data_IF_949456449290
#
_entry.id   IF_949456449290
#
_cell.length_a   1.000
_cell.length_b   1.000
_cell.length_c   1.000
_cell.angle_alpha   90.00
_cell.angle_beta   90.00
_cell.angle_gamma   90.00
#
_symmetry.space_group_name_H-M   'P 1'
#
loop_
_entity.id
_entity.type
_entity.pdbx_description
1 polymer ?
#
# COMPACT_ATOMS: atom_id res chain seq x y z
N UNK A 1 6.33 0.19 31.63
CA UNK A 1 5.22 0.17 30.87
C UNK A 1 5.57 0.89 29.73
N UNK A 2 5.88 2.41 29.49
CA UNK A 2 6.30 3.33 28.49
C UNK A 2 6.97 2.57 27.61
N UNK A 3 8.47 1.92 28.35
CA UNK A 3 9.82 1.31 27.13
C UNK A 3 8.42 -0.18 26.23
N UNK A 4 7.78 -0.65 27.10
CA UNK A 4 7.00 -2.09 26.74
C UNK A 4 6.33 -1.31 25.56
N UNK A 5 5.34 -0.34 25.62
CA UNK A 5 4.36 0.10 24.11
C UNK A 5 5.77 0.86 23.12
N UNK A 6 6.84 1.13 23.56
CA UNK A 6 7.46 1.62 22.40
C UNK A 6 7.99 0.01 21.70
N UNK A 7 8.56 -0.86 22.47
CA UNK A 7 9.03 -1.91 21.94
C UNK A 7 8.09 -2.86 21.12
N UNK A 8 6.75 -2.56 21.76
CA UNK A 8 5.54 -2.98 20.96
C UNK A 8 5.13 -2.14 19.16
N UNK A 9 5.21 -0.83 19.63
CA UNK A 9 4.76 -0.22 18.51
C UNK A 9 6.24 -0.60 17.25
N UNK A 10 7.55 -0.55 17.92
CA UNK A 10 8.44 -0.67 16.93
C UNK A 10 8.71 -1.93 16.24
N UNK A 11 8.12 -3.30 16.91
CA UNK A 11 7.59 -4.33 16.13
C UNK A 11 6.85 -4.11 15.10
N UNK A 12 5.44 -3.80 15.85
CA UNK A 12 4.65 -3.20 14.76
C UNK A 12 5.05 -2.36 13.31
N UNK A 13 5.88 -1.46 13.50
CA UNK A 13 6.29 -0.57 12.40
C UNK A 13 7.27 -1.43 11.72
N UNK A 14 8.00 -2.63 12.11
CA UNK A 14 8.62 -3.34 11.42
C UNK A 14 8.32 -4.06 10.48
N UNK A 15 6.80 -4.56 11.13
CA UNK A 15 5.78 -5.80 10.20
C UNK A 15 5.12 -4.73 9.11
N UNK A 16 5.01 -3.50 9.25
CA UNK A 16 4.49 -3.08 8.30
C UNK A 16 5.76 -2.55 6.78
N UNK A 17 6.92 -2.47 7.32
CA UNK A 17 7.64 -2.05 6.25
C UNK A 17 8.14 -3.45 5.54
N UNK A 18 8.22 -4.45 6.16
CA UNK A 18 8.00 -6.17 5.81
C UNK A 18 7.02 -6.36 4.68
N UNK A 19 5.60 -5.87 5.26
CA UNK A 19 4.27 -5.95 4.18
C UNK A 19 4.75 -5.03 3.09
N UNK A 20 4.94 -3.76 3.48
CA UNK A 20 4.83 -2.85 2.17
C UNK A 20 6.20 -3.80 0.98
N UNK A 21 7.24 -4.06 1.21
CA UNK A 21 7.88 -4.48 0.77
C UNK A 21 7.64 -5.49 0.18
N UNK A 22 6.89 -6.91 0.55
CA UNK A 22 6.14 -7.66 0.05
C UNK A 22 5.30 -7.18 -0.83
N UNK A 23 4.03 -6.23 -0.83
CA UNK A 23 3.38 -5.48 -1.85
C UNK A 23 4.41 -5.14 -2.79
N UNK A 24 5.55 -4.36 -2.94
CA UNK A 24 6.06 -3.70 -3.81
C UNK A 24 7.00 -4.95 -4.50
N UNK A 25 7.78 -6.56 -4.07
CA UNK A 25 7.85 -7.16 -5.46
C UNK A 25 6.28 -7.44 -5.91
N UNK A 26 5.23 -7.78 -5.39
CA UNK A 26 4.20 -7.90 -6.22
C UNK A 26 3.71 -6.81 -7.18
N UNK A 27 4.03 -6.13 -6.72
CA UNK A 27 3.90 -4.59 -8.19
C UNK A 27 4.91 -4.93 -9.19
N UNK A 28 6.10 -4.97 -8.61
CA UNK A 28 7.37 -5.48 -9.45
C UNK A 28 6.89 -6.67 -10.53
N UNK A 29 6.22 -7.52 -10.02
CA UNK A 29 6.28 -9.13 -10.93
C UNK A 29 4.58 -8.47 -12.15
N UNK A 30 3.54 -7.48 -11.37
CA UNK A 30 2.62 -7.26 -12.02
C UNK A 30 2.83 -6.25 -13.13
N UNK A 31 4.42 -5.89 -12.93
CA UNK A 31 4.54 -4.59 -14.18
C UNK A 31 5.22 -5.18 -15.00
N UNK A 32 6.06 -6.51 -15.03
CA UNK A 32 6.85 -7.00 -16.05
C UNK A 32 5.66 -8.08 -16.48
N UNK A 33 4.52 -8.40 -16.30
CA UNK A 33 3.31 -8.90 -17.11
C UNK A 33 2.75 -8.18 -17.78
N UNK A 34 2.43 -6.94 -17.26
CA UNK A 34 1.77 -5.73 -17.82
C UNK A 34 2.32 -5.34 -18.82
N UNK A 35 3.67 -5.26 -18.59
CA UNK A 35 4.81 -4.85 -20.10
C UNK A 35 4.69 -5.71 -21.01
N UNK A 36 4.50 -7.44 -20.77
CA UNK A 36 4.77 -8.34 -21.98
C UNK A 36 3.08 -8.49 -22.16
N UNK A 37 2.23 -7.82 -21.82
CA UNK A 37 0.86 -8.08 -22.43
C UNK A 37 0.77 -6.36 -23.22
N UNK A 38 1.58 -5.74 -23.09
CA UNK A 38 0.77 -4.24 -23.24
C UNK A 38 -0.34 -3.78 -23.01
N UNK A 39 -0.24 -3.98 -21.34
CA UNK A 39 -1.35 -3.36 -20.35
C UNK A 39 -0.87 -1.69 -19.78
N UNK A 40 -1.07 -0.47 -19.81
CA UNK A 40 -0.88 0.30 -19.15
C UNK A 40 -0.71 -0.16 -17.77
N UNK A 41 0.35 0.57 -16.96
CA UNK A 41 0.56 0.51 -15.84
C UNK A 41 -0.53 1.24 -14.88
N UNK A 42 -1.17 2.59 -15.20
CA UNK A 42 -1.74 3.39 -14.94
C UNK A 42 -3.34 3.27 -15.26
N UNK A 43 -4.29 3.12 -14.03
CA UNK A 43 -5.74 2.61 -14.16
C UNK A 43 -6.53 3.31 -13.19
N UNK A 44 -7.04 4.26 -13.86
CA UNK A 44 -7.62 5.65 -12.36
C UNK A 44 -8.78 4.92 -11.35
N UNK A 45 -9.33 3.95 -12.68
CA UNK A 45 -11.01 3.47 -11.79
C UNK A 45 -10.27 2.17 -10.47
N UNK A 46 -8.90 1.46 -11.26
CA UNK A 46 -9.05 0.28 -10.03
C UNK A 46 -7.57 1.26 -8.76
N UNK A 47 -7.44 2.36 -9.00
CA UNK A 47 -6.58 3.38 -7.78
C UNK A 47 -7.56 3.99 -6.85
N UNK A 48 -8.86 4.29 -7.71
CA UNK A 48 -9.88 4.85 -7.06
C UNK A 48 -10.76 3.61 -6.30
N UNK A 49 -10.98 2.35 -6.41
CA UNK A 49 -11.45 1.37 -5.80
C UNK A 49 -10.42 0.86 -5.01
N UNK A 50 -9.00 0.92 -5.06
CA UNK A 50 -8.23 0.43 -4.07
C UNK A 50 -8.11 1.58 -3.00
N UNK A 51 -8.38 2.69 -3.02
CA UNK A 51 -8.39 3.27 -1.96
C UNK A 51 -9.95 3.26 -1.56
N UNK A 52 -10.84 3.28 -1.70
CA UNK A 52 -11.97 3.43 -1.67
C UNK A 52 -12.15 2.30 -0.52
N UNK A 53 -11.91 0.69 -1.08
CA UNK A 53 -12.30 -0.48 -0.26
C UNK A 53 -10.87 -0.62 0.93
N UNK A 54 -10.30 0.93 0.87
CA UNK A 54 -9.01 0.62 2.27
C UNK A 54 -9.49 2.20 3.15
N UNK A 55 -10.41 2.69 2.60
CA UNK A 55 -11.17 3.85 3.70
C UNK A 55 -12.31 3.13 4.24
N UNK A 56 -12.57 1.80 3.80
CA UNK A 56 -14.28 1.54 4.35
C UNK A 56 -13.57 0.37 5.58
N UNK A 57 -11.97 -0.19 4.79
CA UNK A 57 -11.28 -1.25 5.93
C UNK A 57 -11.06 -0.20 7.42
N UNK A 58 -10.47 0.77 6.51
CA UNK A 58 -10.23 1.79 8.06
C UNK A 58 -11.21 2.16 9.21
N UNK A 59 -12.18 2.69 8.54
CA UNK A 59 -13.40 3.18 9.15
C UNK A 59 -13.71 1.85 10.35
N UNK A 60 -13.76 0.49 9.96
CA UNK A 60 -14.58 -0.49 10.32
C UNK A 60 -13.67 -1.14 11.95
N UNK A 61 -12.23 -0.42 11.27
CA UNK A 61 -10.97 -0.59 12.35
C UNK A 61 -10.94 0.48 13.59
N UNK A 62 -11.43 1.94 13.44
CA UNK A 62 -11.37 2.64 14.05
C UNK A 62 -10.58 3.59 13.69
N UNK A 63 -9.80 3.33 12.30
CA UNK A 63 -9.07 4.66 12.03
C UNK A 63 -9.37 5.44 11.09
N UNK A 64 -9.27 6.78 10.85
CA UNK A 64 -9.15 8.09 10.45
C UNK A 64 -9.15 7.93 8.93
N UNK A 65 -10.45 7.70 7.95
CA UNK A 65 -10.27 7.63 6.38
C UNK A 65 -9.55 8.10 6.00
N UNK A 66 -9.18 9.74 6.31
CA UNK A 66 -8.51 10.27 5.52
C UNK A 66 -7.08 10.18 5.27
N UNK A 67 -6.70 9.22 6.69
CA UNK A 67 -5.24 9.12 7.07
C UNK A 67 -5.07 7.95 6.12
N UNK A 68 -6.32 7.33 6.09
CA UNK A 68 -5.58 5.73 5.03
C UNK A 68 -5.96 6.16 4.31
N UNK A 69 -6.52 6.97 3.46
CA UNK A 69 -6.46 7.87 2.20
C UNK A 69 -5.02 8.15 1.38
N UNK A 70 -4.36 9.00 2.21
CA UNK A 70 -3.14 9.39 2.21
C UNK A 70 -2.43 8.56 1.90
N UNK A 71 -2.36 7.67 2.84
CA UNK A 71 -1.46 6.54 2.94
C UNK A 71 -1.29 5.93 1.93
N UNK A 72 -2.45 5.37 1.30
CA UNK A 72 -2.52 4.71 0.57
C UNK A 72 -2.31 5.44 -1.45
N UNK A 73 -2.54 6.86 -1.27
CA UNK A 73 -2.20 7.48 -2.78
C UNK A 73 -0.03 7.36 -2.35
N UNK A 74 0.29 7.61 -1.59
CA UNK A 74 1.51 7.27 -1.37
C UNK A 74 2.37 5.62 -1.78
N UNK A 75 1.40 5.02 -1.25
CA UNK A 75 1.70 3.32 -1.57
C UNK A 75 1.31 3.20 -2.50
N UNK A 76 0.50 4.19 -3.46
CA UNK A 76 0.40 3.75 -5.13
C UNK A 76 1.33 4.20 -6.17
N UNK A 77 1.32 5.82 -5.64
CA UNK A 77 2.78 6.39 -6.38
C UNK A 77 4.11 5.75 -5.98
N UNK A 78 4.33 5.05 -5.26
CA UNK A 78 6.04 4.04 -5.03
C UNK A 78 5.25 2.61 -6.02
N UNK A 79 4.12 2.12 -5.84
CA UNK A 79 3.74 0.97 -6.67
C UNK A 79 4.40 1.15 -8.13
N UNK A 80 3.56 2.41 -8.69
CA UNK A 80 3.99 2.95 -10.19
C UNK A 80 4.84 3.08 -10.51
N UNK A 81 5.66 3.52 -9.85
CA UNK A 81 7.30 3.68 -9.67
C UNK A 81 8.31 2.13 -9.98
N UNK A 82 7.47 1.66 -9.00
CA UNK A 82 8.20 -0.18 -9.18
C UNK A 82 7.63 -0.62 -10.15
N UNK A 83 6.57 -0.87 -10.86
CA UNK A 83 5.99 -1.22 -11.98
C UNK A 83 6.56 -1.09 -13.26
N UNK A 84 7.47 0.28 -13.21
CA UNK A 84 7.73 0.83 -14.49
C UNK A 84 9.56 0.82 -14.91
N UNK A 85 10.12 -0.42 -13.51
CA UNK A 85 11.41 -0.38 -13.18
C UNK A 85 11.35 -1.90 -14.07
#
# INVERSE_FOLDING_TARGET
MLQKFRDDIRKIDEQLILLLAQRMEVARELGKYKKANNIPVFDADVEAAIIERNRRLAHNNGLGETFVQRLYEVILEESKKTQQK
#
